data_IF_939538740847
#
_entry.id   IF_939538740847
#
_cell.length_a   1.000
_cell.length_b   1.000
_cell.length_c   1.000
_cell.angle_alpha   90.00
_cell.angle_beta   90.00
_cell.angle_gamma   90.00
#
_symmetry.space_group_name_H-M   'P 1'
#
loop_
_entity.id
_entity.type
_entity.pdbx_description
1 polymer ?
#
# COMPACT_ATOMS: atom_id res chain seq x y z
N UNK A 1 -8.92 -9.95 -3.84
CA UNK A 1 -8.15 -10.52 -2.33
C UNK A 1 -8.00 -8.59 -1.79
N UNK A 2 -7.76 -8.35 -0.58
CA UNK A 2 -7.31 -7.00 -0.75
C UNK A 2 -5.81 -7.04 0.52
N UNK A 3 -5.28 -6.52 0.27
CA UNK A 3 -4.20 -5.96 1.53
C UNK A 3 -4.47 -6.30 2.90
N UNK A 4 -5.22 -5.71 2.74
CA UNK A 4 -5.97 -6.26 4.26
C UNK A 4 -5.26 -4.79 5.31
N UNK A 5 -6.04 -4.83 6.54
CA UNK A 5 -4.86 -3.74 7.73
C UNK A 5 -5.08 -4.62 8.91
N UNK A 6 -3.87 -4.46 9.38
CA UNK A 6 -4.06 -5.38 10.84
C UNK A 6 -3.59 -3.95 11.83
N UNK A 7 -2.37 -3.16 11.58
CA UNK A 7 -2.44 -1.70 12.73
C UNK A 7 -2.42 -0.84 11.93
N UNK A 8 -2.94 0.30 12.90
CA UNK A 8 -3.43 1.65 12.63
C UNK A 8 -3.36 2.35 13.71
N UNK A 9 -2.36 3.53 13.28
CA UNK A 9 -1.91 4.57 14.19
C UNK A 9 -1.92 5.99 13.88
N UNK A 10 -2.43 6.70 14.61
CA UNK A 10 -1.86 8.48 14.26
C UNK A 10 -0.49 8.78 14.42
N UNK A 11 0.17 9.24 14.28
CA UNK A 11 1.76 9.48 14.22
C UNK A 11 2.52 10.55 13.48
N UNK A 12 3.69 10.46 14.26
CA UNK A 12 4.35 11.85 13.86
C UNK A 12 5.78 11.42 12.71
N UNK A 13 5.68 11.93 11.52
CA UNK A 13 7.17 11.47 10.46
C UNK A 13 7.50 12.34 10.15
N UNK A 14 8.77 12.49 9.85
CA UNK A 14 9.61 13.57 9.87
C UNK A 14 9.33 15.24 10.62
N UNK A 15 8.41 15.19 11.55
CA UNK A 15 7.76 15.73 12.23
C UNK A 15 6.49 16.79 11.25
N UNK A 16 6.28 16.06 10.76
CA UNK A 16 4.57 15.96 9.98
C UNK A 16 3.58 14.58 10.39
N UNK A 17 2.78 15.86 10.57
CA UNK A 17 1.31 14.35 11.00
C UNK A 17 1.12 13.46 10.02
N UNK A 18 0.83 12.29 10.08
CA UNK A 18 0.78 11.05 9.74
C UNK A 18 0.09 9.63 9.90
N UNK A 19 -0.56 9.56 9.17
CA UNK A 19 -1.05 7.63 9.58
C UNK A 19 0.17 6.59 9.01
N UNK A 20 0.04 5.81 10.06
CA UNK A 20 0.71 4.76 9.75
C UNK A 20 -0.38 3.60 9.76
N UNK A 21 -0.25 2.42 8.87
CA UNK A 21 -1.07 1.55 8.43
C UNK A 21 -0.38 0.52 8.59
N UNK A 22 -0.51 -1.30 8.79
CA UNK A 22 0.40 -2.72 8.31
C UNK A 22 -0.50 -2.56 7.78
N UNK A 23 0.02 -3.39 6.64
CA UNK A 23 -0.32 -3.92 5.28
C UNK A 23 0.13 -5.43 5.07
N UNK A 24 -0.65 -6.18 4.23
CA UNK A 24 -0.18 -7.31 3.68
C UNK A 24 -0.40 -7.37 2.36
N UNK A 25 0.37 -6.43 1.65
CA UNK A 25 0.16 -6.80 -0.23
C UNK A 25 0.87 -7.58 -0.81
N UNK A 26 0.64 -7.96 -2.01
CA UNK A 26 1.80 -9.01 -2.91
C UNK A 26 2.70 -8.63 -2.75
N UNK A 27 3.14 -7.43 -3.08
CA UNK A 27 4.74 -6.50 -3.34
C UNK A 27 4.77 -5.99 -1.92
N UNK A 28 4.37 -5.89 -0.76
CA UNK A 28 4.85 -5.12 0.20
C UNK A 28 3.97 -5.27 1.04
N UNK A 29 4.88 -6.45 2.03
CA UNK A 29 4.00 -6.36 3.86
C UNK A 29 5.18 -5.73 4.38
N UNK A 30 3.95 -4.69 5.49
CA UNK A 30 4.79 -3.46 6.25
C UNK A 30 3.98 -2.52 6.76
N UNK A 31 4.44 -1.46 6.75
CA UNK A 31 4.00 -0.12 6.95
C UNK A 31 3.99 0.50 5.28
N UNK A 32 2.76 1.49 5.37
CA UNK A 32 2.49 2.63 4.78
C UNK A 32 2.43 3.10 5.83
N UNK A 33 3.12 4.54 5.68
CA UNK A 33 2.96 5.81 6.21
C UNK A 33 2.40 6.91 5.21
N UNK A 34 1.34 7.68 5.64
CA UNK A 34 0.76 8.75 4.96
C UNK A 34 0.98 10.00 5.35
N UNK A 35 1.94 11.02 5.05
CA UNK A 35 2.24 12.22 6.17
C UNK A 35 1.53 13.44 4.88
N UNK A 36 0.95 14.01 5.81
CA UNK A 36 -0.17 15.63 5.33
C UNK A 36 1.38 16.42 5.13
N UNK A 37 1.64 17.04 3.96
CA UNK A 37 3.20 18.14 3.75
C UNK A 37 1.80 19.62 3.67
N UNK A 38 2.87 20.34 4.24
CA UNK A 38 2.40 21.94 4.46
C UNK A 38 1.81 22.27 3.05
N UNK A 39 1.81 21.47 2.03
CA UNK A 39 1.37 21.93 0.73
C UNK A 39 0.25 21.73 -0.11
N UNK A 40 -1.15 21.05 1.04
CA UNK A 40 -2.38 20.38 1.11
C UNK A 40 -1.80 19.09 0.07
N UNK A 41 -0.47 18.37 0.04
CA UNK A 41 -0.57 17.15 -0.67
C UNK A 41 -0.29 16.21 0.44
N UNK A 42 -0.08 14.81 0.28
CA UNK A 42 0.13 13.80 0.88
C UNK A 42 1.33 13.05 0.43
N UNK A 43 2.65 12.65 1.51
CA UNK A 43 3.60 11.50 0.93
C UNK A 43 3.54 10.92 1.71
N UNK A 44 3.72 9.71 0.38
CA UNK A 44 3.42 8.39 0.52
C UNK A 44 4.47 7.63 0.94
N UNK A 45 4.86 6.59 1.91
CA UNK A 45 6.21 6.11 2.54
C UNK A 45 5.46 4.49 2.34
N UNK A 46 6.91 3.70 2.00
CA UNK A 46 6.74 2.06 2.49
C UNK A 46 7.76 2.09 3.34
N UNK A 47 7.67 1.66 4.69
CA UNK A 47 8.13 0.78 5.28
C UNK A 47 8.55 -0.78 5.75
N UNK A 48 9.30 -1.08 5.42
CA UNK A 48 9.93 -2.94 5.74
C UNK A 48 11.06 -3.01 6.42
N UNK A 49 10.44 -3.18 7.90
CA UNK A 49 11.91 -3.33 9.20
C UNK A 49 12.35 -1.75 9.52
N UNK A 50 14.10 -1.95 8.91
CA UNK A 50 14.46 -0.63 8.95
C UNK A 50 14.41 0.49 7.72
N UNK A 51 14.01 -0.19 6.49
CA UNK A 51 14.03 0.22 5.22
C UNK A 51 12.68 0.98 5.35
N UNK A 52 12.82 2.26 4.74
CA UNK A 52 11.62 3.52 4.14
C UNK A 52 12.04 4.12 2.61
N UNK A 53 10.89 3.90 1.99
CA UNK A 53 11.22 4.43 0.59
C UNK A 53 10.14 5.41 0.88
N UNK A 54 9.92 6.68 -0.33
CA UNK A 54 9.17 7.28 -0.72
C UNK A 54 8.40 7.18 -1.69
N UNK A 55 7.20 6.83 -2.09
CA UNK A 55 6.67 6.26 -2.97
C UNK A 55 6.59 7.63 -4.21
N UNK A 56 5.60 8.74 -3.38
CA UNK A 56 5.50 10.07 -4.20
C UNK A 56 5.16 10.68 -2.87
N UNK A 57 5.48 12.17 -3.63
CA UNK A 57 5.58 13.09 -2.55
C UNK A 57 4.46 14.15 -2.55
N UNK A 58 4.03 13.99 -3.06
CA UNK A 58 2.69 14.57 -3.88
C UNK A 58 1.73 14.28 -4.55
N UNK A 59 0.49 13.09 -3.47
CA UNK A 59 -0.81 12.77 -3.92
C UNK A 59 -1.77 13.35 -3.22
N UNK A 60 -2.41 13.53 -4.16
CA UNK A 60 -3.64 14.22 -3.84
C UNK A 60 -4.88 13.07 -2.86
N UNK A 61 -5.73 13.84 -2.15
CA UNK A 61 -6.86 12.63 -1.80
C UNK A 61 -7.15 11.50 -2.60
N UNK A 62 -7.67 11.99 -3.42
CA UNK A 62 -8.45 10.59 -4.72
C UNK A 62 -7.34 10.13 -5.55
N UNK A 63 -6.27 10.59 -5.79
CA UNK A 63 -5.18 9.25 -5.68
C UNK A 63 -4.47 8.81 -5.11
N UNK A 64 -5.02 8.85 -3.45
CA UNK A 64 -3.94 7.96 -2.53
C UNK A 64 -4.41 6.43 -2.93
N UNK A 65 -5.84 6.04 -2.51
CA UNK A 65 -5.88 4.94 -2.98
C UNK A 65 -5.08 3.88 -3.99
N UNK A 66 -5.22 5.13 -5.10
CA UNK A 66 -4.54 4.08 -6.51
C UNK A 66 -2.70 3.72 -6.28
N UNK A 67 -2.00 5.19 -5.66
CA UNK A 67 -1.32 4.67 -5.30
C UNK A 67 -0.50 4.21 -4.24
N UNK A 68 -1.11 3.90 -3.42
CA UNK A 68 -0.73 2.90 -2.46
C UNK A 68 -1.30 1.68 -2.69
N UNK A 69 -2.58 1.27 -3.65
CA UNK A 69 -2.60 -0.50 -4.36
C UNK A 69 -1.33 -0.43 -5.63
N UNK A 70 -0.74 0.48 -6.14
CA UNK A 70 0.01 0.11 -7.21
C UNK A 70 1.21 -0.54 -6.32
N UNK A 71 1.44 0.21 -5.51
CA UNK A 71 3.33 0.34 -4.79
C UNK A 71 3.25 -0.84 -4.23
N UNK A 72 1.80 -1.87 -3.54
CA UNK A 72 1.93 -2.46 -2.32
C UNK A 72 1.18 -3.75 -2.82
N UNK A 73 0.38 -3.85 -4.03
CA UNK A 73 -0.26 -4.54 -4.59
C UNK A 73 -0.07 -4.97 -6.35
N UNK A 74 -0.30 -4.12 -6.79
CA UNK A 74 -0.25 -3.86 -8.47
C UNK A 74 0.63 -4.49 -9.24
N UNK A 75 1.57 -3.53 -8.87
CA UNK A 75 2.88 -2.97 -9.79
C UNK A 75 2.51 -2.55 -10.90
N UNK A 76 4.06 -2.67 -11.51
CA UNK A 76 3.96 -2.04 -12.75
C UNK A 76 3.75 -2.80 -14.20
N UNK A 77 3.92 -4.12 -13.97
CA UNK A 77 4.05 -5.14 -15.38
C UNK A 77 2.21 -5.61 -14.55
N UNK A 78 1.33 -5.22 -15.55
CA UNK A 78 0.35 -5.57 -15.55
C UNK A 78 -0.20 -6.86 -15.83
N UNK A 79 0.39 -7.93 -17.36
CA UNK A 79 0.17 -9.01 -17.26
C UNK A 79 0.47 -10.10 -16.23
N UNK A 80 1.60 -9.53 -15.21
CA UNK A 80 2.18 -10.44 -14.26
C UNK A 80 1.02 -10.07 -13.59
N UNK A 81 0.35 -9.34 -13.20
CA UNK A 81 -0.88 -8.96 -12.25
C UNK A 81 -1.52 -9.76 -12.33
N UNK A 82 -2.08 -9.47 -13.79
CA UNK A 82 -3.55 -10.15 -14.41
C UNK A 82 -3.18 -11.33 -14.43
N UNK A 83 -2.31 -12.39 -14.34
CA UNK A 83 -2.19 -14.10 -14.43
C UNK A 83 -2.04 -14.23 -13.00
N UNK A 84 -1.29 -13.16 -12.05
CA UNK A 84 -1.62 -13.58 -9.93
C UNK A 84 -2.94 -13.69 -9.86
N UNK A 85 -4.27 -12.15 -10.24
CA UNK A 85 -5.94 -12.24 -10.29
C UNK A 85 -6.39 -13.79 -10.71
N UNK A 86 -5.78 -14.00 -11.84
CA UNK A 86 -6.80 -15.19 -12.51
C UNK A 86 -6.34 -16.47 -11.88
N UNK A 87 -5.15 -16.64 -10.88
CA UNK A 87 -4.69 -17.65 -10.34
C UNK A 87 -5.13 -17.94 -8.81
N UNK A 88 -5.14 -16.85 -8.39
CA UNK A 88 -5.91 -16.36 -7.06
C UNK A 88 -7.59 -17.09 -7.33
N UNK A 89 -8.06 -16.16 -8.53
CA UNK A 89 -9.57 -16.59 -8.77
C UNK A 89 -9.89 -18.17 -8.52
N UNK A 90 -8.99 -18.36 -9.88
CA UNK A 90 -9.31 -19.93 -9.21
C UNK A 90 -8.67 -20.99 -8.59
N UNK A 91 -7.97 -20.36 -7.39
CA UNK A 91 -7.81 -21.01 -5.98
C UNK A 91 -9.41 -21.09 -5.72
N UNK A 92 -9.16 -19.55 -5.33
CA UNK A 92 -11.08 -19.30 -4.26
C UNK A 92 -12.19 -20.44 -4.94
N UNK A 93 -11.96 -20.15 -6.18
CA UNK A 93 -13.69 -20.63 -6.82
C UNK A 93 -13.29 -22.83 -6.77
N UNK A 94 -12.02 -23.24 -6.48
CA UNK A 94 -11.39 -24.57 -6.14
C UNK A 94 -11.63 -24.67 -4.36
N UNK A 95 -12.63 -23.63 -3.80
CA UNK A 95 -12.34 -24.22 -2.24
C UNK A 95 -11.14 -23.92 -1.14
N UNK A 96 -10.21 -23.88 -2.40
CA UNK A 96 -8.15 -24.14 -1.40
C UNK A 96 -7.96 -22.66 -0.72
N UNK A 97 -8.85 -21.82 -1.16
CA UNK A 97 -8.52 -20.62 0.11
C UNK A 97 -10.12 -20.12 0.98
N UNK A 98 -9.92 -20.17 2.09
CA UNK A 98 -11.13 -19.95 3.34
C UNK A 98 -10.27 -18.96 3.85
#
# INVERSE_FOLDING_TARGET
>A
MSWGIEEFAATTYRGLPALRIKVNGRLHTGYVIVALNGSDYYEVYLQKGMKVECINGEVCFDELGDVIDWAIEKGTDQAEYDRFCDRQRALFLSGQIA
#
